data_IF_128953835316
#
_entry.id   IF_128953835316
#
_cell.length_a   1.000
_cell.length_b   1.000
_cell.length_c   1.000
_cell.angle_alpha   90.00
_cell.angle_beta   90.00
_cell.angle_gamma   90.00
#
_symmetry.space_group_name_H-M   'P 1'
#
loop_
_entity.id
_entity.type
_entity.pdbx_description
1 polymer ?
#
# COMPACT_ATOMS: atom_id res chain seq x y z
N UNK A 1 -20.34 10.44 0.38
CA UNK A 1 -19.68 9.54 0.05
C UNK A 1 -20.33 8.27 0.60
N UNK A 2 -19.08 7.36 -0.16
CA UNK A 2 -19.24 5.55 0.09
C UNK A 2 -18.04 5.12 0.40
N UNK A 3 -17.43 4.66 1.58
CA UNK A 3 -16.14 3.79 1.52
C UNK A 3 -16.78 2.68 2.12
N UNK A 4 -15.95 1.59 0.92
CA UNK A 4 -15.44 0.28 1.88
C UNK A 4 -14.24 0.09 2.36
N UNK A 5 -14.23 -0.04 3.57
CA UNK A 5 -12.55 -0.21 4.24
C UNK A 5 -12.72 -1.99 4.16
N UNK A 6 -11.70 -2.41 3.87
CA UNK A 6 -11.25 -3.87 4.00
C UNK A 6 -9.42 -4.14 4.62
N UNK A 7 -9.89 -4.74 6.12
CA UNK A 7 -8.89 -5.50 6.87
C UNK A 7 -8.55 -6.62 6.76
N UNK A 8 -7.33 -7.06 6.02
CA UNK A 8 -6.79 -8.18 5.83
C UNK A 8 -6.52 -9.19 6.84
N UNK A 9 -7.48 -9.79 7.80
CA UNK A 9 -6.62 -10.73 8.56
C UNK A 9 -6.35 -11.96 8.53
N UNK A 10 -5.23 -11.77 8.39
CA UNK A 10 -4.73 -13.45 8.30
C UNK A 10 -5.09 -14.57 9.19
N UNK A 11 -4.95 -14.15 10.66
CA UNK A 11 -4.47 -14.72 11.97
C UNK A 11 -5.28 -14.25 12.97
N UNK A 12 -5.03 -13.00 13.43
CA UNK A 12 -5.72 -11.92 14.38
C UNK A 12 -4.71 -10.90 14.18
N UNK A 13 -5.83 -9.84 14.67
CA UNK A 13 -5.30 -8.04 14.97
C UNK A 13 -4.54 -8.18 16.11
N UNK A 14 -3.20 -7.51 15.97
CA UNK A 14 -2.32 -7.12 16.87
C UNK A 14 -3.10 -6.33 17.84
N UNK A 15 -2.58 -5.89 19.30
CA UNK A 15 -3.16 -5.30 20.16
C UNK A 15 -2.81 -3.42 19.80
N UNK A 16 -1.77 -3.48 19.49
CA UNK A 16 -1.74 -1.94 19.30
C UNK A 16 -2.28 -1.27 17.47
N UNK A 17 -2.36 -2.52 16.89
CA UNK A 17 -3.36 -2.23 16.01
C UNK A 17 -4.76 -1.44 15.86
N UNK A 18 -5.11 -2.71 16.27
CA UNK A 18 -6.55 -2.77 17.07
C UNK A 18 -6.84 -1.75 17.68
N UNK A 19 -6.04 -1.23 18.58
CA UNK A 19 -6.24 0.08 19.43
C UNK A 19 -6.01 1.48 18.47
N UNK A 20 -4.91 1.41 17.41
CA UNK A 20 -5.11 2.46 16.24
C UNK A 20 -6.30 2.34 15.43
N UNK A 21 -6.95 1.18 15.06
CA UNK A 21 -8.19 1.36 14.20
C UNK A 21 -9.49 1.59 14.84
N UNK A 22 -9.44 1.30 16.27
CA UNK A 22 -10.57 1.80 17.15
C UNK A 22 -10.65 3.19 16.82
N UNK A 23 -9.52 3.83 17.22
CA UNK A 23 -9.20 5.81 17.37
C UNK A 23 -9.73 5.81 15.66
N UNK A 24 -9.13 5.38 14.91
CA UNK A 24 -9.79 6.03 13.15
C UNK A 24 -11.23 5.89 13.24
N UNK A 25 -11.72 4.38 13.41
CA UNK A 25 -12.87 4.37 13.82
C UNK A 25 -13.94 5.61 14.20
N UNK A 26 -13.49 5.39 15.38
CA UNK A 26 -14.08 6.67 16.27
C UNK A 26 -13.93 8.01 15.61
N UNK A 27 -13.02 8.35 15.29
CA UNK A 27 -12.94 9.61 14.41
C UNK A 27 -13.53 9.74 13.41
N UNK A 28 -13.77 8.77 12.38
CA UNK A 28 -14.27 8.61 10.99
C UNK A 28 -16.02 9.05 11.19
N UNK A 29 -16.52 8.77 12.33
CA UNK A 29 -17.76 8.77 12.49
C UNK A 29 -18.12 10.16 13.09
N UNK A 30 -17.69 10.39 14.07
CA UNK A 30 -17.45 12.23 14.20
C UNK A 30 -17.03 13.38 13.21
N UNK A 31 -16.09 12.62 11.99
CA UNK A 31 -15.52 14.09 11.18
C UNK A 31 -16.75 13.58 10.30
N UNK A 32 -16.96 12.75 9.82
CA UNK A 32 -17.64 12.82 8.41
C UNK A 32 -19.15 11.85 9.06
N UNK A 33 -19.79 12.22 9.63
CA UNK A 33 -21.72 11.70 9.80
C UNK A 33 -22.05 11.48 8.93
N UNK A 34 -22.13 12.42 7.79
CA UNK A 34 -23.17 11.89 6.82
C UNK A 34 -22.57 11.21 5.38
N UNK A 35 -21.32 10.33 5.63
CA UNK A 35 -20.68 9.30 4.65
C UNK A 35 -20.78 8.19 5.24
N UNK A 36 -21.12 7.22 4.58
CA UNK A 36 -21.10 5.77 4.93
C UNK A 36 -20.00 5.26 4.52
N UNK A 37 -19.79 4.28 6.21
CA UNK A 37 -18.88 3.66 6.17
C UNK A 37 -18.69 2.17 6.11
N UNK A 38 -18.52 0.78 5.11
CA UNK A 38 -18.79 -0.39 4.97
C UNK A 38 -17.50 -0.90 5.43
N UNK A 39 -17.36 -1.36 6.72
CA UNK A 39 -16.23 -2.49 7.33
C UNK A 39 -16.36 -3.79 7.07
N UNK A 40 -15.22 -4.31 6.51
CA UNK A 40 -15.09 -5.96 6.11
C UNK A 40 -13.80 -6.46 6.03
N UNK A 41 -14.03 -7.86 6.69
CA UNK A 41 -12.71 -8.69 6.92
C UNK A 41 -13.25 -10.09 6.45
N UNK A 42 -13.03 -10.26 5.51
CA UNK A 42 -12.81 -11.40 4.35
C UNK A 42 -11.82 -12.37 4.62
N UNK A 43 -12.80 -13.97 4.88
CA UNK A 43 -12.78 -15.11 5.69
C UNK A 43 -11.09 -15.11 5.08
N UNK A 44 -10.75 -15.87 5.51
CA UNK A 44 -9.30 -16.49 5.46
C UNK A 44 -9.16 -16.80 4.33
N UNK A 45 -8.11 -16.26 3.75
CA UNK A 45 -8.11 -16.96 2.51
C UNK A 45 -6.21 -16.23 1.82
N UNK A 46 -5.86 -16.23 0.50
CA UNK A 46 -4.82 -15.40 0.64
C UNK A 46 -4.59 -14.03 -0.21
N UNK A 47 -3.97 -13.10 0.45
CA UNK A 47 -4.10 -11.60 0.45
C UNK A 47 -4.75 -11.18 -1.16
N UNK A 48 -4.29 -11.49 -1.89
CA UNK A 48 -4.82 -11.15 -3.34
C UNK A 48 -6.54 -11.86 -3.67
N UNK A 49 -6.90 -12.82 -3.02
CA UNK A 49 -8.44 -13.22 -3.33
C UNK A 49 -9.18 -12.19 -2.42
N UNK A 50 -8.23 -11.71 -0.89
CA UNK A 50 -9.18 -10.99 -0.06
C UNK A 50 -9.26 -9.48 -0.57
N UNK A 51 -8.17 -9.03 -1.06
CA UNK A 51 -8.30 -7.77 -1.70
C UNK A 51 -9.66 -7.44 -3.37
N UNK A 52 -9.35 -8.99 -3.64
CA UNK A 52 -10.42 -8.84 -5.24
C UNK A 52 -11.58 -9.01 -4.45
N UNK A 53 -11.92 -9.76 -3.43
CA UNK A 53 -13.29 -9.44 -2.57
C UNK A 53 -13.74 -8.26 -2.32
N UNK A 54 -12.70 -7.67 -1.48
CA UNK A 54 -13.30 -6.60 -0.68
C UNK A 54 -13.45 -5.20 -1.79
N UNK A 55 -12.77 -5.37 -3.63
CA UNK A 55 -13.00 -4.54 -4.75
C UNK A 55 -14.38 -5.06 -5.22
N UNK A 56 -14.91 -6.37 -5.24
CA UNK A 56 -15.83 -6.90 -5.92
C UNK A 56 -17.20 -6.23 -5.11
N UNK A 57 -17.64 -6.52 -3.57
CA UNK A 57 -18.03 -5.92 -2.86
C UNK A 57 -18.44 -4.04 -3.19
N UNK A 58 -16.88 -3.24 -3.00
CA UNK A 58 -17.04 -2.01 -3.11
C UNK A 58 -17.71 -1.85 -4.02
N UNK A 59 -17.27 -2.33 -5.14
CA UNK A 59 -18.53 -1.83 -6.30
C UNK A 59 -19.82 -2.62 -6.54
N UNK A 60 -20.03 -3.79 -6.31
CA UNK A 60 -21.34 -3.91 -5.43
C UNK A 60 -22.49 -3.26 -4.86
N UNK A 61 -21.19 -2.38 -3.76
CA UNK A 61 -22.23 -1.56 -2.98
C UNK A 61 -21.97 -0.19 -3.46
N UNK A 62 -21.89 -0.43 -4.74
CA UNK A 62 -21.38 1.61 -4.94
C UNK A 62 -20.53 2.41 -4.27
N UNK A 63 -19.62 1.65 -3.87
CA UNK A 63 -18.60 2.50 -3.31
C UNK A 63 -17.67 3.74 -4.21
N UNK A 64 -17.42 5.26 -3.74
CA UNK A 64 -17.21 5.89 -4.26
C UNK A 64 -15.12 5.81 -3.91
N UNK A 65 -15.07 4.88 -2.68
CA UNK A 65 -13.74 4.43 -2.46
C UNK A 65 -13.62 2.99 -1.70
N UNK A 66 -12.23 2.62 -1.75
CA UNK A 66 -11.96 1.07 -1.47
C UNK A 66 -10.56 1.37 -0.59
N UNK A 67 -10.71 1.18 0.64
CA UNK A 67 -9.62 1.90 1.48
C UNK A 67 -9.18 0.56 1.74
N UNK A 68 -7.69 -0.25 2.24
CA UNK A 68 -7.02 -1.50 2.63
C UNK A 68 -6.42 -0.77 3.99
N UNK A 69 -6.62 -1.47 5.24
CA UNK A 69 -5.87 -1.22 6.44
C UNK A 69 -5.18 -2.89 6.65
N UNK A 70 -3.87 -3.40 6.99
CA UNK A 70 -3.63 -4.68 7.18
C UNK A 70 -3.80 -4.90 8.73
N UNK A 71 -3.49 -5.83 9.25
CA UNK A 71 -3.67 -6.09 10.78
C UNK A 71 -2.93 -6.04 11.56
N UNK A 72 -1.91 -5.76 10.96
CA UNK A 72 -0.50 -5.67 12.33
C UNK A 72 0.03 -4.07 11.58
N UNK A 73 -1.03 -3.43 11.13
CA UNK A 73 -0.10 -1.76 11.12
C UNK A 73 -1.01 -0.55 11.95
N UNK A 74 -0.26 0.02 12.57
CA UNK A 74 -0.77 1.17 12.97
C UNK A 74 -0.56 2.24 12.17
N UNK A 75 -2.02 2.66 12.64
CA UNK A 75 -2.51 4.15 11.36
C UNK A 75 -2.42 5.14 12.38
N UNK A 76 -2.40 6.39 11.57
CA UNK A 76 -3.24 8.05 12.12
C UNK A 76 -4.11 7.91 12.15
N UNK A 77 -4.80 8.35 13.33
CA UNK A 77 -6.43 8.37 13.08
C UNK A 77 -6.92 9.62 11.55
N UNK A 78 -5.98 10.44 11.49
CA UNK A 78 -6.14 11.18 10.44
C UNK A 78 -5.79 11.10 8.90
N UNK A 79 -5.17 9.50 8.84
CA UNK A 79 -5.31 8.37 7.53
C UNK A 79 -5.98 9.07 6.64
N UNK A 80 -7.46 8.59 6.58
CA UNK A 80 -8.36 8.86 5.81
C UNK A 80 -8.81 9.87 5.17
N UNK A 81 -8.91 11.16 6.27
CA UNK A 81 -8.42 12.62 5.55
C UNK A 81 -7.62 12.72 4.83
N UNK A 82 -6.37 12.87 5.23
CA UNK A 82 -5.11 12.89 4.54
C UNK A 82 -4.81 12.60 3.13
N UNK A 83 -4.95 11.21 2.95
CA UNK A 83 -5.00 10.65 1.99
C UNK A 83 -6.50 10.99 0.99
N UNK A 84 -7.52 11.39 1.32
CA UNK A 84 -8.58 12.11 0.51
C UNK A 84 -8.19 13.45 -0.21
N UNK A 85 -7.31 14.19 0.77
CA UNK A 85 -7.17 15.27 0.08
C UNK A 85 -6.14 15.47 -1.00
N UNK A 86 -5.37 14.24 -0.92
CA UNK A 86 -4.57 13.95 -2.09
C UNK A 86 -5.07 14.41 -3.59
N UNK A 87 -6.78 13.70 -3.59
CA UNK A 87 -6.90 13.55 -4.45
C UNK A 87 -6.49 12.52 -5.48
N UNK A 88 -5.83 11.38 -5.51
CA UNK A 88 -4.98 10.60 -6.63
C UNK A 88 -6.12 9.34 -6.62
N UNK A 89 -5.69 8.40 -7.85
CA UNK A 89 -5.97 7.50 -7.98
C UNK A 89 -6.04 6.56 -7.22
N UNK A 90 -4.78 5.93 -6.53
CA UNK A 90 -3.99 5.10 -5.45
C UNK A 90 -3.43 6.02 -4.51
N UNK A 91 -3.84 6.50 -3.39
CA UNK A 91 -3.05 7.19 -2.14
C UNK A 91 -3.03 6.19 -1.53
N UNK A 92 -1.45 6.58 -0.38
CA UNK A 92 -0.76 5.41 0.39
C UNK A 92 -0.63 6.39 1.55
N UNK A 93 0.23 5.42 2.41
CA UNK A 93 0.37 6.29 3.80
C UNK A 93 1.64 5.72 3.46
N UNK A 94 2.96 5.78 4.32
CA UNK A 94 4.24 5.56 4.39
C UNK A 94 4.19 4.28 5.14
N UNK A 95 4.70 3.64 4.70
CA UNK A 95 4.66 2.24 6.07
C UNK A 95 6.61 1.49 5.35
N UNK A 96 7.19 1.11 6.49
CA UNK A 96 8.21 0.37 6.20
C UNK A 96 8.17 -1.43 6.74
N UNK A 97 8.87 -2.09 5.47
CA UNK A 97 9.21 -3.07 5.36
C UNK A 97 9.36 -3.69 6.97
N UNK A 98 9.23 -4.90 7.62
CA UNK A 98 9.46 -5.44 9.04
C UNK A 98 10.99 -6.03 9.27
N UNK A 99 11.27 -6.40 7.98
CA UNK A 99 12.95 -7.32 7.46
C UNK A 99 13.80 -5.97 7.17
N UNK A 100 14.80 -6.45 6.96
CA UNK A 100 15.99 -5.68 6.80
C UNK A 100 16.06 -5.62 5.14
N UNK A 101 16.15 -4.88 4.58
CA UNK A 101 17.09 -3.15 5.00
C UNK A 101 15.60 -2.20 5.61
N UNK A 102 14.70 -2.69 5.93
CA UNK A 102 13.21 -1.82 6.29
C UNK A 102 13.38 -0.38 5.16
N UNK A 103 13.12 -0.80 4.35
CA UNK A 103 12.71 0.14 2.68
C UNK A 103 11.66 0.83 3.57
N UNK A 104 10.89 1.79 2.81
CA UNK A 104 9.75 2.00 2.89
C UNK A 104 8.97 1.51 1.23
N UNK A 105 8.03 0.90 1.72
CA UNK A 105 7.18 0.61 0.78
C UNK A 105 6.79 1.13 -0.51
N UNK A 106 7.60 2.13 -0.91
CA UNK A 106 7.28 3.13 -1.66
C UNK A 106 8.04 3.03 -2.80
N UNK A 107 7.78 3.24 -4.38
CA UNK A 107 8.43 2.34 -5.50
C UNK A 107 8.76 3.82 -6.31
N UNK A 108 9.88 4.02 -6.96
CA UNK A 108 10.04 4.98 -7.80
C UNK A 108 9.93 4.36 -9.27
N UNK A 109 9.04 5.70 -9.71
CA UNK A 109 9.40 5.64 -11.24
C UNK A 109 10.74 5.98 -11.93
N UNK A 110 11.02 4.80 -12.68
CA UNK A 110 12.46 4.87 -13.54
C UNK A 110 12.14 3.86 -14.76
N UNK A 111 12.78 4.93 -15.60
CA UNK A 111 13.12 3.84 -16.91
C UNK A 111 14.44 3.44 -17.30
N UNK A 112 14.74 2.05 -17.45
CA UNK A 112 16.30 1.33 -18.17
C UNK A 112 16.66 2.12 -19.83
N UNK A 113 17.75 1.60 -20.16
CA UNK A 113 18.17 2.18 -20.90
C UNK A 113 17.63 1.76 -22.51
N UNK A 114 16.76 0.86 -21.79
CA UNK A 114 15.38 0.29 -23.17
C UNK A 114 13.73 0.71 -23.20
N UNK A 115 13.83 1.67 -22.35
CA UNK A 115 12.55 2.22 -21.69
C UNK A 115 11.49 1.31 -21.41
N UNK A 116 12.28 0.20 -20.47
CA UNK A 116 11.73 -0.76 -19.40
C UNK A 116 11.54 0.33 -18.75
N UNK A 117 10.32 -0.08 -17.76
CA UNK A 117 9.53 0.26 -16.45
C UNK A 117 10.72 -0.51 -15.46
N UNK A 118 11.00 0.70 -14.40
CA UNK A 118 11.57 -0.11 -13.37
C UNK A 118 11.07 0.50 -12.25
N UNK A 119 10.46 -0.35 -10.69
CA UNK A 119 10.69 0.17 -10.07
C UNK A 119 11.30 0.33 -8.29
N UNK A 120 12.34 0.53 -8.47
CA UNK A 120 13.57 0.98 -7.22
C UNK A 120 12.67 1.25 -5.89
N UNK A 121 13.29 0.67 -4.58
CA UNK A 121 12.19 1.56 -3.68
C UNK A 121 12.64 2.76 -3.31
N UNK A 122 12.12 3.38 -3.16
CA UNK A 122 12.17 5.09 -2.82
C UNK A 122 13.06 5.01 -1.43
N UNK A 123 14.62 5.23 -1.38
CA UNK A 123 14.94 5.12 -0.24
C UNK A 123 15.24 6.49 -0.09
N UNK A 124 15.80 7.21 -0.76
CA UNK A 124 16.01 8.86 -0.85
C UNK A 124 14.45 9.98 -1.47
N UNK A 125 13.65 9.81 -0.52
CA UNK A 125 12.55 10.21 -1.03
C UNK A 125 12.39 11.93 -0.29
N UNK A 126 12.91 12.05 0.66
CA UNK A 126 13.18 13.56 1.45
C UNK A 126 12.94 14.71 0.52
N UNK A 127 13.21 14.81 -0.49
CA UNK A 127 13.73 16.07 -1.35
C UNK A 127 12.86 15.72 -2.40
N UNK A 128 12.17 14.76 -2.54
CA UNK A 128 10.75 14.61 -3.77
C UNK A 128 9.73 14.75 -3.24
N UNK A 129 9.56 15.30 -1.91
CA UNK A 129 8.20 15.64 -1.76
C UNK A 129 7.78 16.63 -1.51
N UNK A 130 6.62 16.94 -1.87
CA UNK A 130 6.22 18.31 -2.21
C UNK A 130 4.47 18.66 -1.62
N UNK A 131 4.19 19.59 -1.08
CA UNK A 131 2.75 19.71 -0.05
C UNK A 131 2.95 18.24 0.53
N UNK A 132 3.83 17.44 1.38
CA UNK A 132 3.87 17.00 1.83
C UNK A 132 2.73 15.48 0.91
N UNK A 133 3.23 15.22 -0.26
CA UNK A 133 2.64 14.53 -1.51
C UNK A 133 4.41 13.66 -1.83
N UNK A 134 4.75 12.60 -2.12
CA UNK A 134 5.29 12.09 -2.85
C UNK A 134 4.74 11.48 -4.37
N UNK A 135 5.29 11.56 -4.97
CA UNK A 135 4.72 10.70 -6.39
C UNK A 135 5.40 9.65 -6.42
N UNK A 136 4.76 8.72 -6.87
CA UNK A 136 5.23 6.83 -6.98
C UNK A 136 4.83 6.47 -8.28
N UNK A 137 5.73 5.66 -8.56
CA UNK A 137 5.28 4.53 -9.29
C UNK A 137 4.76 3.43 -9.12
N UNK A 138 4.95 2.80 -8.15
CA UNK A 138 3.85 1.52 -7.31
C UNK A 138 3.90 2.57 -5.58
N UNK A 139 2.98 1.84 -4.55
CA UNK A 139 2.90 1.85 -3.29
C UNK A 139 2.46 0.36 -2.83
N UNK A 140 3.04 0.20 -1.61
CA UNK A 140 2.67 -1.21 -0.95
C UNK A 140 0.94 -0.67 -0.18
N UNK A 141 0.16 -1.85 0.19
CA UNK A 141 -1.03 -1.51 0.46
C UNK A 141 -1.10 -2.28 1.65
N UNK A 142 -0.56 -1.68 2.75
CA UNK A 142 -0.78 -1.50 4.19
C UNK A 142 -1.61 -0.24 4.65
N UNK A 143 -1.46 0.31 4.37
CA UNK A 143 -2.45 1.50 4.38
C UNK A 143 -2.41 2.72 3.24
N UNK A 144 -4.35 2.32 2.30
CA UNK A 144 -3.97 2.49 1.01
C UNK A 144 -5.65 2.81 1.39
N UNK A 145 -5.50 4.25 -0.06
CA UNK A 145 -6.96 4.80 -0.70
C UNK A 145 -7.19 4.39 -1.56
N UNK A 146 -8.36 3.71 -2.52
CA UNK A 146 -8.01 4.04 -3.67
C UNK A 146 -9.89 4.27 -4.41
N UNK A 147 -9.59 5.33 -5.61
CA UNK A 147 -10.93 5.41 -6.56
C UNK A 147 -11.58 4.10 -6.92
N UNK A 148 -13.09 3.94 -6.47
CA UNK A 148 -13.34 2.77 -7.05
C UNK A 148 -13.89 3.12 -8.83
N UNK A 149 -14.02 4.50 -9.52
CA UNK A 149 -13.54 4.75 -10.26
C UNK A 149 -12.54 4.57 -11.18
N UNK A 150 -11.22 4.11 -10.49
CA UNK A 150 -10.32 3.16 -11.25
C UNK A 150 -10.53 1.81 -11.45
N UNK A 151 -11.41 1.31 -10.35
CA UNK A 151 -11.88 -0.53 -10.64
C UNK A 151 -12.45 -0.83 -11.52
N UNK A 152 -13.36 0.44 -11.74
CA UNK A 152 -14.35 -0.16 -13.06
C UNK A 152 -13.59 0.12 -14.52
N UNK A 153 -12.78 0.70 -14.46
CA UNK A 153 -12.15 1.03 -15.71
C UNK A 153 -10.62 -0.34 -16.18
N UNK A 154 -10.68 -1.41 -14.90
CA UNK A 154 -9.64 -2.69 -14.85
C UNK A 154 -10.61 -3.79 -15.11
N UNK A 155 -9.65 -4.76 -15.72
CA UNK A 155 -9.87 -5.59 -15.90
C UNK A 155 -10.08 -6.79 -14.99
N UNK A 156 -10.63 -7.56 -14.95
CA UNK A 156 -10.08 -8.85 -13.66
C UNK A 156 -8.90 -9.97 -14.33
N UNK A 157 -8.40 -10.62 -13.00
CA UNK A 157 -8.43 -10.43 -11.58
C UNK A 157 -7.88 -8.83 -11.49
N UNK A 158 -8.45 -7.70 -10.09
CA UNK A 158 -7.70 -6.79 -9.48
C UNK A 158 -6.29 -6.82 -9.25
N UNK A 159 -5.81 -7.86 -8.56
CA UNK A 159 -5.00 -8.15 -7.81
C UNK A 159 -4.14 -9.69 -7.72
N UNK A 160 -3.62 -10.46 -7.75
CA UNK A 160 -2.69 -11.62 -8.31
C UNK A 160 -1.41 -11.30 -7.21
N UNK A 161 -1.05 -12.23 -6.76
CA UNK A 161 0.40 -12.65 -5.94
C UNK A 161 1.16 -13.51 -7.14
N UNK A 162 2.21 -13.18 -7.47
CA UNK A 162 2.90 -14.19 -8.45
C UNK A 162 4.77 -14.55 -7.65
N UNK A 163 5.30 -15.10 -8.44
CA UNK A 163 6.40 -15.61 -8.24
C UNK A 163 7.76 -14.00 -7.88
N UNK A 164 7.33 -13.22 -8.41
CA UNK A 164 8.27 -12.76 -8.43
C UNK A 164 7.77 -10.85 -8.33
N UNK A 165 6.39 -10.69 -7.42
CA UNK A 165 6.03 -9.68 -7.45
C UNK A 165 5.27 -9.84 -6.12
N UNK A 166 4.33 -9.08 -5.43
CA UNK A 166 3.41 -8.74 -4.72
C UNK A 166 1.59 -7.70 -5.24
N UNK A 167 1.00 -8.69 -4.79
CA UNK A 167 -0.28 -8.46 -5.35
C UNK A 167 -0.50 -6.81 -5.45
N UNK A 168 -0.08 -6.10 -4.27
CA UNK A 168 -0.11 -4.51 -4.40
C UNK A 168 0.50 -3.89 -5.90
N UNK A 169 1.70 -4.65 -5.79
CA UNK A 169 2.95 -3.95 -7.06
C UNK A 169 2.21 -4.68 -8.15
N UNK A 170 1.83 -5.57 -8.70
CA UNK A 170 0.51 -6.33 -9.34
C UNK A 170 -0.31 -4.97 -9.94
N UNK A 171 -1.02 -4.79 -8.95
CA UNK A 171 -2.34 -3.88 -8.51
C UNK A 171 -1.32 -2.19 -9.79
N UNK A 172 -0.60 -1.59 -8.93
CA UNK A 172 -0.29 -0.85 -9.75
C UNK A 172 0.46 -0.87 -10.77
N UNK A 173 0.75 -1.81 -11.16
CA UNK A 173 2.06 -2.29 -12.82
C UNK A 173 0.28 -2.51 -13.88
N UNK A 174 -0.83 -2.97 -13.29
CA UNK A 174 -1.71 -3.35 -14.07
C UNK A 174 -2.65 -1.59 -14.23
N UNK A 175 -2.84 -0.88 -13.29
CA UNK A 175 -3.68 -0.37 -13.51
C UNK A 175 -2.87 1.22 -14.63
N UNK A 176 -1.43 1.46 -14.31
CA UNK A 176 -0.77 1.93 -15.02
C UNK A 176 -1.01 1.61 -16.45
N UNK A 177 -0.62 0.58 -16.76
CA UNK A 177 -1.03 -0.24 -18.18
C UNK A 177 -2.60 -0.27 -18.64
N UNK A 178 -3.63 -0.08 -17.77
CA UNK A 178 -5.02 -0.23 -18.54
C UNK A 178 -5.40 1.00 -18.66
N UNK A 179 -5.41 1.89 -17.76
CA UNK A 179 -5.27 3.35 -17.25
C UNK A 179 -4.23 4.09 -17.47
N UNK A 180 -3.99 4.69 -18.87
CA UNK A 180 -3.22 5.79 -19.22
C UNK A 180 -3.29 7.24 -17.88
N UNK A 181 -2.38 7.93 -17.34
CA UNK A 181 -2.38 8.66 -16.46
C UNK A 181 -2.66 9.08 -15.32
N UNK A 182 -2.95 7.78 -14.58
CA UNK A 182 -3.28 7.45 -13.29
C UNK A 182 -2.50 7.86 -12.32
N UNK A 183 -2.82 8.59 -11.25
CA UNK A 183 -1.90 9.12 -10.52
C UNK A 183 -1.81 8.18 -8.87
N UNK A 184 -0.58 7.62 -8.38
CA UNK A 184 -0.16 7.21 -7.69
C UNK A 184 0.84 7.96 -6.86
N UNK A 185 0.69 7.74 -5.83
CA UNK A 185 1.72 8.51 -4.52
C UNK A 185 1.02 8.29 -3.00
N UNK A 186 2.41 8.87 -2.26
CA UNK A 186 1.92 8.63 -0.83
C UNK A 186 1.64 10.02 0.09
N UNK A 187 1.27 10.24 1.05
CA UNK A 187 0.85 11.18 1.61
C UNK A 187 2.01 10.92 3.44
N UNK A 188 2.91 12.24 3.22
CA UNK A 188 4.17 11.71 4.49
C UNK A 188 3.03 12.38 6.12
N UNK A 189 2.24 12.77 5.77
CA UNK A 189 1.35 13.10 7.06
C UNK A 189 0.98 11.96 7.71
N UNK A 190 0.84 10.63 6.57
CA UNK A 190 0.75 9.18 7.29
C UNK A 190 1.74 8.65 7.16
N UNK A 191 2.31 8.90 8.28
CA UNK A 191 2.80 7.87 8.61
C UNK A 191 2.44 6.61 9.79
N UNK A 192 3.00 5.49 9.55
CA UNK A 192 2.12 4.27 9.65
C UNK A 192 3.20 3.48 10.56
N UNK A 193 2.69 2.94 11.35
CA UNK A 193 3.80 1.54 12.27
C UNK A 193 3.49 0.44 12.21
N UNK A 194 4.17 -0.23 11.04
CA UNK A 194 4.35 -1.81 10.94
C UNK A 194 5.15 -2.55 12.21
N UNK A 195 3.70 -3.23 12.47
CA UNK A 195 4.83 -4.01 14.25
C UNK A 195 5.60 -5.25 13.63
N UNK A 196 5.93 -5.62 14.11
CA UNK A 196 7.02 -6.85 14.12
C UNK A 196 7.60 -7.10 15.83
N UNK A 197 7.75 -8.43 15.92
CA UNK A 197 8.16 -8.58 17.30
C UNK A 197 9.67 -8.70 17.34
N UNK A 198 9.95 -8.00 18.68
CA UNK A 198 9.10 -7.32 19.25
C UNK A 198 9.29 -5.48 18.85
N UNK A 199 9.33 -5.49 18.18
CA UNK A 199 9.63 -4.04 17.69
C UNK A 199 8.58 -3.81 16.54
N UNK A 200 8.33 -2.35 16.84
CA UNK A 200 7.19 -1.06 15.77
C UNK A 200 8.40 -0.74 14.68
N UNK A 201 8.27 -0.70 13.53
CA UNK A 201 8.90 -0.27 12.52
C UNK A 201 8.41 0.98 11.86
N UNK A 202 9.15 2.19 11.70
CA UNK A 202 8.28 3.01 11.41
C UNK A 202 9.33 4.31 10.70
N UNK A 203 8.99 5.10 9.37
CA UNK A 203 9.79 5.39 8.52
C UNK A 203 10.59 6.83 9.43
N UNK A 204 10.14 7.39 10.73
CA UNK A 204 11.47 7.85 11.60
C UNK A 204 12.55 6.89 11.96
N UNK A 205 12.42 5.57 12.23
CA UNK A 205 13.04 4.81 13.05
C UNK A 205 13.97 3.08 12.22
N UNK A 206 13.32 3.76 11.44
CA UNK A 206 13.75 2.44 10.16
C UNK A 206 15.59 2.84 10.00
N UNK A 207 16.07 3.28 10.22
CA UNK A 207 17.34 3.49 9.90
C UNK A 207 18.20 3.24 10.98
N UNK A 208 17.64 3.43 12.03
CA UNK A 208 18.13 3.08 13.43
C UNK A 208 18.26 1.59 13.68
N UNK A 209 17.10 0.88 13.58
CA UNK A 209 16.76 -0.77 13.36
C UNK A 209 17.59 -1.11 12.57
N UNK A 210 18.19 -0.49 11.18
CA UNK A 210 19.05 -0.75 10.16
C UNK A 210 20.42 -0.98 10.33
N UNK A 211 20.98 0.18 10.70
CA UNK A 211 21.98 0.07 11.67
C UNK A 211 22.61 -0.76 12.75
N UNK A 212 21.24 -1.00 13.91
CA UNK A 212 21.43 -1.95 14.81
C UNK A 212 21.74 -3.61 14.42
N UNK A 213 20.46 -3.95 13.07
CA UNK A 213 21.14 -4.66 12.77
C UNK A 213 21.67 -5.30 11.94
N UNK A 214 22.62 -4.31 11.06
CA UNK A 214 24.11 -4.49 10.48
C UNK A 214 24.82 -4.47 11.39
N UNK A 215 25.03 -3.48 12.92
CA UNK A 215 26.39 -3.81 13.89
C UNK A 215 25.88 -5.34 14.34
N UNK A 216 24.65 -6.04 14.55
CA UNK A 216 24.71 -7.07 15.65
C UNK A 216 25.10 -8.68 14.62
N UNK A 217 24.72 -8.51 12.89
CA UNK A 217 24.64 -9.56 12.06
C UNK A 217 25.60 -8.79 10.80
N UNK A 218 26.68 -8.69 10.57
CA UNK A 218 27.74 -7.70 9.77
C UNK A 218 27.72 -8.74 8.16
N UNK A 219 27.03 -9.63 8.31
CA UNK A 219 26.93 -10.67 7.16
C UNK A 219 25.52 -10.13 6.00
N UNK A 220 24.65 -9.44 6.83
CA UNK A 220 23.33 -9.12 6.47
C UNK A 220 23.66 -7.53 5.59
N UNK A 221 25.04 -6.85 5.50
CA UNK A 221 25.68 -6.38 4.55
C UNK A 221 25.75 -6.78 3.11
N UNK A 222 24.76 -6.89 2.46
CA UNK A 222 24.63 -7.29 1.12
C UNK A 222 24.29 -5.91 0.33
N UNK A 223 25.48 -5.81 -1.02
CA UNK A 223 25.20 -4.80 -1.85
C UNK A 223 23.78 -4.38 -1.99
N UNK A 224 22.96 -3.48 -1.94
CA UNK A 224 21.32 -2.97 -2.01
C UNK A 224 21.21 -3.85 -3.06
N UNK A 225 20.52 -5.00 -3.15
CA UNK A 225 19.67 -5.07 -4.09
C UNK A 225 18.59 -3.99 -4.24
N UNK A 226 18.84 -3.94 -5.84
CA UNK A 226 17.77 -2.77 -6.70
C UNK A 226 16.69 -3.30 -6.34
N UNK A 227 15.63 -3.52 -5.53
CA UNK A 227 14.76 -3.82 -5.51
C UNK A 227 13.80 -3.90 -6.92
N UNK A 228 13.88 -4.46 -7.99
CA UNK A 228 13.68 -4.13 -9.40
C UNK A 228 12.54 -5.46 -9.15
N UNK A 229 11.17 -5.04 -9.11
CA UNK A 229 10.40 -5.99 -9.73
C UNK A 229 10.11 -6.18 -10.98
N UNK A 230 10.21 -7.07 -11.46
CA UNK A 230 10.70 -7.32 -12.89
C UNK A 230 8.48 -7.22 -13.82
N UNK A 231 8.89 -5.87 -14.18
CA UNK A 231 7.15 -5.74 -15.34
C UNK A 231 7.62 -5.92 -16.15
N UNK A 232 8.92 -7.27 -17.09
CA UNK A 232 8.41 -8.18 -18.01
C UNK A 232 7.89 -8.88 -17.56
N UNK A 233 7.78 -9.70 -16.33
CA UNK A 233 6.78 -10.70 -15.67
C UNK A 233 5.66 -10.40 -15.60
N UNK A 234 4.57 -9.13 -15.29
CA UNK A 234 3.40 -8.59 -14.85
C UNK A 234 2.99 -8.45 -16.43
N UNK A 235 3.85 -8.26 -17.23
CA UNK A 235 3.45 -8.03 -18.87
C UNK A 235 3.11 -9.23 -19.31
N UNK A 236 3.71 -10.35 -19.07
CA UNK A 236 3.53 -11.62 -19.40
C UNK A 236 2.52 -12.10 -18.78
N UNK A 237 2.72 -12.02 -17.47
CA UNK A 237 0.52 -12.07 -16.72
C UNK A 237 -0.15 -11.98 -17.07
N UNK A 238 0.01 -10.38 -17.79
CA UNK A 238 -1.78 -9.97 -18.53
C UNK A 238 -1.44 -9.92 -19.45
N UNK A 239 -0.57 -10.63 -20.37
CA UNK A 239 -0.63 -11.47 -21.57
C UNK A 239 -1.61 -12.57 -21.61
N UNK A 240 -1.26 -13.15 -20.39
CA UNK A 240 -1.92 -14.61 -20.73
C UNK A 240 -3.42 -14.61 -20.06
N UNK A 241 -3.76 -13.49 -20.22
CA UNK A 241 -5.22 -13.49 -19.37
C UNK A 241 -6.09 -12.63 -20.26
N UNK A 242 -5.31 -13.18 -21.82
CA UNK A 242 -6.42 -12.76 -23.14
C UNK A 242 -6.26 -14.28 -24.38
#
# INVERSE_FOLDING_TARGET
MRTLIGINILTSIQAYAYASHCQFWYRLGRIYPEDQFIFMTPPRMSIDRMRNECARIALEQECDYLMFIDDDVVIPYTAYRDLMTMNYDIAAGFVVIRGYPFNVMLFKETYDDNGILRLPYYNDYVDDIKDNILKCGAVGFSCVLIKCSLLKELTLPYFMTGTQQTEDIYFCLKARKEVPGITIGANFNVQCGHLGEPRIYTPDNRLLYKKMDEELNPSLIVPESTGDHNVEYVEKCLSSLV
#
